data_IF_446948668679
#
_entry.id   IF_446948668679
#
_cell.length_a   1.000
_cell.length_b   1.000
_cell.length_c   1.000
_cell.angle_alpha   90.00
_cell.angle_beta   90.00
_cell.angle_gamma   90.00
#
_symmetry.space_group_name_H-M   'P 1'
#
loop_
_entity.id
_entity.type
_entity.pdbx_description
1 polymer ?
#
# COMPACT_ATOMS: atom_id res chain seq x y z
N UNK A 1 1.89 -8.27 12.90
CA UNK A 1 1.48 -8.32 11.47
C UNK A 1 1.56 -9.35 10.57
N UNK A 2 0.78 -9.82 9.93
CA UNK A 2 0.26 -11.24 8.94
C UNK A 2 1.11 -11.37 8.35
N UNK A 3 1.93 -12.43 8.05
CA UNK A 3 2.39 -13.33 7.45
C UNK A 3 2.51 -12.83 5.42
N UNK A 4 0.80 -12.82 5.43
CA UNK A 4 0.48 -12.43 4.24
C UNK A 4 0.90 -11.00 3.45
N UNK A 5 0.53 -10.42 4.76
CA UNK A 5 0.70 -8.83 4.33
C UNK A 5 2.50 -8.61 4.49
N UNK A 6 3.27 -9.34 5.46
CA UNK A 6 4.91 -9.16 5.21
C UNK A 6 4.84 -9.75 3.50
N UNK A 7 4.38 -11.04 3.02
CA UNK A 7 5.29 -11.58 1.72
C UNK A 7 4.43 -10.52 0.84
N UNK A 8 3.31 -9.93 0.66
CA UNK A 8 2.81 -9.39 -0.39
C UNK A 8 3.62 -8.35 -0.82
N UNK A 9 3.86 -7.71 0.71
CA UNK A 9 4.46 -6.40 0.35
C UNK A 9 6.15 -6.22 0.06
N UNK A 10 6.90 -7.36 0.43
CA UNK A 10 8.32 -7.74 0.08
C UNK A 10 7.88 -7.91 -1.40
N UNK A 11 6.76 -8.66 -2.03
CA UNK A 11 6.80 -8.50 -3.67
C UNK A 11 6.78 -7.59 -4.26
N UNK A 12 5.88 -6.59 -3.53
CA UNK A 12 5.30 -5.52 -4.27
C UNK A 12 6.52 -4.71 -4.33
N UNK A 13 7.89 -4.52 -3.18
CA UNK A 13 8.96 -3.56 -2.69
C UNK A 13 9.97 -4.26 -3.70
N UNK A 14 9.84 -5.45 -3.75
CA UNK A 14 10.32 -5.84 -5.07
C UNK A 14 10.35 -6.32 -6.79
N UNK A 15 9.34 -5.60 -6.84
CA UNK A 15 8.64 -5.89 -8.56
C UNK A 15 8.63 -6.90 -9.18
N UNK A 16 8.34 -7.73 -7.93
CA UNK A 16 7.77 -9.54 -8.46
C UNK A 16 6.22 -9.85 -8.29
N UNK A 17 5.74 -10.09 -9.04
CA UNK A 17 4.39 -11.05 -9.46
C UNK A 17 4.05 -12.09 -8.15
N UNK A 18 3.15 -11.51 -7.66
CA UNK A 18 2.49 -12.14 -6.09
C UNK A 18 0.81 -12.55 -6.59
N UNK A 19 0.68 -13.55 -6.20
CA UNK A 19 -0.90 -13.86 -5.41
C UNK A 19 -1.37 -14.67 -4.74
N UNK A 20 -2.14 -14.44 -3.76
CA UNK A 20 -2.37 -15.45 -2.81
C UNK A 20 -3.18 -14.63 -1.74
N UNK A 21 -4.37 -15.34 -1.10
CA UNK A 21 -5.42 -14.80 -0.52
C UNK A 21 -6.24 -13.39 -1.75
N UNK A 22 -6.05 -12.62 -0.07
CA UNK A 22 -6.77 -11.06 -0.87
C UNK A 22 -5.45 -10.33 -1.77
N UNK A 23 -4.89 -10.86 -1.33
CA UNK A 23 -3.53 -9.58 -2.39
C UNK A 23 -2.98 -9.99 -3.06
N UNK A 24 -2.57 -9.14 -3.72
CA UNK A 24 -2.31 -9.45 -5.28
C UNK A 24 -0.68 -8.15 -5.76
N UNK A 25 0.44 -8.71 -6.48
CA UNK A 25 1.24 -8.06 -6.70
C UNK A 25 1.10 -7.87 -8.34
N UNK A 26 0.76 -6.57 -9.14
CA UNK A 26 0.72 -7.12 -10.43
C UNK A 26 2.16 -5.80 -10.39
N UNK A 27 3.23 -6.35 -12.09
CA UNK A 27 4.22 -5.67 -12.31
C UNK A 27 3.83 -5.66 -14.18
N UNK A 28 4.12 -4.25 -13.91
CA UNK A 28 4.19 -3.66 -15.60
C UNK A 28 5.89 -3.15 -15.79
N UNK A 29 5.12 -2.67 -17.17
CA UNK A 29 6.90 -2.54 -17.48
C UNK A 29 7.62 -1.63 -16.50
N UNK A 30 7.25 -0.80 -15.68
CA UNK A 30 7.93 0.25 -14.65
C UNK A 30 7.20 1.02 -13.97
N UNK A 31 6.27 -0.20 -12.84
CA UNK A 31 5.24 0.15 -11.76
C UNK A 31 5.12 -1.21 -12.03
N UNK A 32 4.89 -1.57 -10.34
CA UNK A 32 4.41 -2.50 -9.52
C UNK A 32 3.31 -1.82 -8.45
N UNK A 33 2.11 -2.63 -8.42
CA UNK A 33 0.60 -2.16 -8.34
C UNK A 33 0.58 -3.52 -6.68
N UNK A 34 0.28 -2.95 -6.04
CA UNK A 34 -0.41 -3.48 -4.89
C UNK A 34 -1.55 -3.30 -4.53
N UNK A 35 -3.00 -4.96 -5.18
CA UNK A 35 -3.54 -4.76 -4.80
C UNK A 35 -4.30 -5.77 -3.75
N UNK A 36 -5.28 -5.15 -2.76
CA UNK A 36 -6.07 -5.49 -1.89
C UNK A 36 -7.81 -5.63 -2.52
N UNK A 37 -8.03 -7.43 -2.76
CA UNK A 37 -9.46 -7.13 -3.07
C UNK A 37 -9.41 -6.68 -4.72
N UNK A 38 -8.86 -7.01 -5.38
CA UNK A 38 -8.15 -6.22 -6.33
C UNK A 38 -8.38 -4.79 -6.99
N UNK A 39 -8.32 -4.19 -5.17
CA UNK A 39 -8.50 -2.69 -5.43
C UNK A 39 -6.52 -2.36 -5.35
N UNK A 40 -6.30 -1.58 -6.14
CA UNK A 40 -4.98 -0.75 -6.19
C UNK A 40 -4.76 0.31 -5.17
N UNK A 41 -4.04 0.01 -3.87
CA UNK A 41 -4.29 0.45 -2.67
C UNK A 41 -2.63 1.09 -2.85
N UNK A 42 -1.47 0.59 -3.63
CA UNK A 42 -0.19 1.40 -3.63
C UNK A 42 0.24 1.29 -5.07
N UNK A 43 1.67 1.74 -5.32
CA UNK A 43 2.34 1.94 -6.66
C UNK A 43 3.41 2.40 -6.56
N UNK A 44 4.49 1.45 -6.91
CA UNK A 44 5.86 2.05 -7.18
C UNK A 44 6.73 1.71 -8.49
N UNK A 45 7.31 2.91 -8.07
CA UNK A 45 7.49 3.07 -10.13
C UNK A 45 8.87 2.46 -10.21
N UNK A 46 9.18 1.99 -10.62
CA UNK A 46 10.47 1.05 -10.70
C UNK A 46 11.51 2.42 -11.49
N UNK A 47 11.91 3.48 -11.33
CA UNK A 47 12.96 4.21 -11.46
C UNK A 47 13.83 4.86 -10.02
N UNK A 48 14.67 5.56 -11.00
CA UNK A 48 15.82 5.61 -9.50
C UNK A 48 15.26 6.21 -8.72
N UNK A 49 14.19 7.24 -8.44
CA UNK A 49 13.42 7.38 -7.29
C UNK A 49 13.18 6.60 -6.23
N UNK A 50 12.26 5.60 -7.20
CA UNK A 50 11.70 4.59 -6.22
C UNK A 50 10.55 4.99 -5.69
N UNK A 51 9.60 6.43 -6.30
CA UNK A 51 8.41 6.82 -5.70
C UNK A 51 7.31 6.26 -5.35
N UNK A 52 6.58 5.69 -4.64
CA UNK A 52 5.53 5.33 -4.36
C UNK A 52 4.16 6.05 -4.02
N UNK A 53 3.20 5.59 -4.43
CA UNK A 53 1.92 5.96 -3.75
C UNK A 53 1.24 5.59 -3.52
N UNK A 54 0.42 5.76 -2.47
CA UNK A 54 -0.70 4.91 -1.74
C UNK A 54 -2.12 5.51 -1.88
N UNK A 55 -2.87 4.38 -1.48
CA UNK A 55 -4.57 4.98 -1.64
C UNK A 55 -5.28 3.99 -0.41
N UNK A 56 -6.76 4.47 -0.09
CA UNK A 56 -7.37 3.43 0.54
C UNK A 56 -8.36 2.65 -0.68
N UNK A 57 -8.85 3.34 -1.58
CA UNK A 57 -9.84 2.65 -2.67
C UNK A 57 -11.05 3.00 -1.78
N UNK A 58 -11.31 3.99 -1.05
CA UNK A 58 -12.27 4.09 0.07
C UNK A 58 -12.70 3.36 0.96
N UNK A 59 -11.45 2.32 1.11
CA UNK A 59 -11.87 1.29 1.86
C UNK A 59 -10.91 1.90 3.55
N UNK A 60 -12.14 2.31 4.54
CA UNK A 60 -11.20 2.88 5.85
C UNK A 60 -11.66 1.58 6.56
N UNK A 61 -10.64 0.44 6.21
CA UNK A 61 -10.77 -0.80 7.07
C UNK A 61 -9.57 -1.36 7.57
N UNK A 62 -9.71 -1.84 9.22
CA UNK A 62 -7.99 -2.01 10.27
C UNK A 62 -7.28 -3.28 8.39
N UNK A 63 -8.11 -4.31 7.64
CA UNK A 63 -6.92 -5.05 6.75
C UNK A 63 -6.16 -3.89 6.05
N UNK A 64 -6.61 -2.55 5.18
CA UNK A 64 -6.31 -1.86 4.54
C UNK A 64 -5.13 -1.24 5.50
N UNK A 65 -5.68 -0.59 6.13
CA UNK A 65 -4.71 -0.08 7.27
C UNK A 65 -3.12 -0.95 7.55
N UNK A 66 -3.11 -2.18 7.73
CA UNK A 66 -2.18 -3.36 8.04
C UNK A 66 -1.50 -3.44 6.79
N UNK A 67 -2.03 -3.65 6.09
CA UNK A 67 -1.35 -3.53 4.35
C UNK A 67 -0.24 -2.30 4.31
N UNK A 68 -0.98 -1.22 4.24
CA UNK A 68 -0.20 0.09 3.68
C UNK A 68 0.95 0.38 4.81
N UNK A 69 0.44 0.01 6.23
CA UNK A 69 1.76 0.11 7.58
C UNK A 69 2.52 -0.82 7.18
N UNK A 70 2.42 -1.67 6.69
CA UNK A 70 3.42 -2.55 6.00
C UNK A 70 4.67 -1.64 4.78
N UNK A 71 4.02 -0.90 4.53
CA UNK A 71 5.24 -0.23 3.37
C UNK A 71 5.96 0.54 4.16
N UNK A 72 7.21 0.47 3.98
CA UNK A 72 8.33 1.83 4.24
C UNK A 72 7.87 2.77 4.37
N UNK A 73 7.93 3.63 5.30
CA UNK A 73 7.76 4.97 5.73
C UNK A 73 6.61 5.53 5.51
N UNK A 74 5.50 4.27 6.00
CA UNK A 74 3.82 4.62 5.86
C UNK A 74 3.56 4.70 7.31
N UNK A 75 3.29 5.05 8.01
CA UNK A 75 2.43 5.27 9.57
C UNK A 75 1.11 6.16 9.50
N UNK A 76 0.20 4.86 9.63
CA UNK A 76 -1.28 5.19 9.18
C UNK A 76 -2.22 4.95 10.80
N UNK A 77 -2.37 6.03 11.25
CA UNK A 77 -3.14 5.98 12.55
C UNK A 77 -4.43 6.39 12.23
N UNK A 78 -5.59 5.93 13.24
CA UNK A 78 -6.78 6.25 13.80
C UNK A 78 -7.25 7.09 14.44
N UNK A 79 -7.51 7.90 14.48
CA UNK A 79 -7.83 8.64 15.98
C UNK A 79 -9.53 9.73 15.54
N UNK A 80 -11.08 9.39 16.52
CA UNK A 80 -11.84 9.91 16.33
C UNK A 80 -12.11 10.02 14.90
N UNK A 81 -12.30 8.36 14.61
CA UNK A 81 -12.61 7.77 13.25
C UNK A 81 -11.95 8.85 11.48
N UNK A 82 -11.03 9.00 12.08
CA UNK A 82 -10.00 10.02 10.86
C UNK A 82 -9.05 9.21 11.04
N UNK A 83 -8.43 9.19 9.60
CA UNK A 83 -7.23 8.24 9.13
C UNK A 83 -6.35 9.24 9.39
N UNK A 84 -4.85 9.38 9.97
CA UNK A 84 -3.51 10.17 9.84
C UNK A 84 -2.61 9.58 9.06
N UNK A 85 -1.81 10.08 8.52
CA UNK A 85 -0.82 9.38 7.61
C UNK A 85 0.44 10.44 7.64
N UNK A 86 1.53 9.26 8.45
CA UNK A 86 2.55 9.99 8.81
C UNK A 86 2.10 11.40 10.08
N UNK A 87 1.18 11.85 10.87
CA UNK A 87 1.32 12.65 11.69
C UNK A 87 -0.40 14.08 10.86
N UNK A 88 -0.51 13.32 9.67
CA UNK A 88 -0.99 14.66 9.14
C UNK A 88 -2.53 13.95 8.45
N UNK A 89 -3.81 13.99 8.52
CA UNK A 89 -4.88 13.93 8.35
C UNK A 89 -4.85 13.66 6.96
N UNK A 90 -5.58 12.43 6.51
CA UNK A 90 -5.43 11.96 5.15
C UNK A 90 -7.26 11.45 5.02
N UNK A 91 -7.26 11.53 4.20
CA UNK A 91 -8.51 11.05 3.22
C UNK A 91 -8.72 10.12 2.01
N UNK A 92 -8.01 9.18 2.35
CA UNK A 92 -7.51 8.07 1.73
C UNK A 92 -7.02 8.31 0.21
N UNK A 93 -7.06 9.50 -0.46
CA UNK A 93 -7.22 9.66 -2.07
C UNK A 93 -5.60 9.16 -2.01
N UNK A 94 -5.39 9.30 -2.96
CA UNK A 94 -3.96 9.07 -3.59
C UNK A 94 -3.38 10.23 -3.73
N UNK A 95 -1.91 9.39 -3.06
CA UNK A 95 -1.12 10.78 -2.72
C UNK A 95 0.58 9.93 -2.71
N UNK A 96 1.61 10.58 -3.34
CA UNK A 96 2.73 10.32 -3.43
C UNK A 96 3.50 10.33 -2.02
N UNK A 97 4.18 9.31 -1.38
CA UNK A 97 4.96 8.92 -0.24
C UNK A 97 6.54 10.26 -0.84
N UNK A 98 6.36 10.99 0.55
CA UNK A 98 8.21 11.58 0.27
C UNK A 98 9.44 11.19 0.74
#
# INVERSE_FOLDING_TARGET
>A
MSKLTQESVAAFMSARKFKKGNMQVEVLANVSILKLHNNPIAYKYNDPRGTISIQNCGWFSNTTKERLNAIPKVSINQKNWEWYLNGEKWDGKLIDLK
#
